data_IF_269967473796
#
_entry.id   IF_269967473796
#
_cell.length_a   1.000
_cell.length_b   1.000
_cell.length_c   1.000
_cell.angle_alpha   90.00
_cell.angle_beta   90.00
_cell.angle_gamma   90.00
#
_symmetry.space_group_name_H-M   'P 1'
#
loop_
_entity.id
_entity.type
_entity.pdbx_description
1 polymer ?
#
# COMPACT_ATOMS: atom_id res chain seq x y z
N UNK A 1 20.97 -47.70 61.51
CA UNK A 1 20.69 -47.77 62.66
C UNK A 1 21.32 -48.96 63.30
N UNK A 2 22.68 -48.51 63.01
CA UNK A 2 23.65 -49.65 64.04
C UNK A 2 24.94 -49.53 64.32
N UNK A 3 25.17 -48.36 65.18
CA UNK A 3 26.16 -47.87 66.21
C UNK A 3 25.71 -47.15 67.21
N UNK A 4 24.34 -48.03 67.62
CA UNK A 4 24.71 -47.17 69.29
C UNK A 4 24.09 -48.72 70.53
N UNK A 5 24.64 -49.59 70.27
CA UNK A 5 24.51 -50.73 70.30
C UNK A 5 25.59 -51.38 71.50
N UNK A 6 26.78 -50.79 71.69
CA UNK A 6 27.85 -51.82 71.74
C UNK A 6 29.20 -50.61 72.76
N UNK A 7 28.33 -49.97 73.83
CA UNK A 7 28.49 -48.95 75.02
C UNK A 7 28.07 -49.63 76.39
N UNK A 8 27.26 -50.37 76.78
CA UNK A 8 26.98 -50.98 77.53
C UNK A 8 27.74 -52.65 77.85
N UNK A 9 28.98 -52.61 78.30
CA UNK A 9 29.95 -54.00 78.52
C UNK A 9 29.42 -53.93 80.20
N UNK A 10 28.59 -55.09 80.18
CA UNK A 10 28.21 -55.44 81.41
C UNK A 10 28.68 -55.81 82.92
N UNK A 11 30.07 -55.31 82.83
CA UNK A 11 31.32 -55.13 83.80
C UNK A 11 31.24 -53.66 84.20
N UNK A 12 30.53 -53.12 85.17
CA UNK A 12 30.65 -52.29 86.01
C UNK A 12 29.59 -51.79 87.27
N UNK A 13 28.85 -53.02 86.74
CA UNK A 13 28.01 -52.06 88.41
C UNK A 13 28.44 -52.25 89.71
N UNK A 14 28.53 -51.80 90.50
CA UNK A 14 29.29 -51.60 91.89
C UNK A 14 28.63 -52.35 92.71
N UNK A 15 28.90 -53.33 93.58
CA UNK A 15 28.80 -54.07 94.79
C UNK A 15 27.58 -52.81 95.35
N UNK A 16 26.15 -53.70 95.46
CA UNK A 16 25.13 -52.88 96.56
C UNK A 16 25.86 -53.19 98.05
N UNK A 17 26.55 -52.10 98.46
CA UNK A 17 26.43 -51.86 100.03
C UNK A 17 25.22 -51.32 100.76
N UNK A 18 25.01 -52.02 101.87
CA UNK A 18 23.41 -51.72 102.78
C UNK A 18 24.09 -50.42 102.83
N UNK A 19 23.22 -49.42 102.28
CA UNK A 19 23.44 -47.64 102.67
C UNK A 19 22.10 -47.67 103.34
N UNK A 20 21.66 -46.77 104.43
CA UNK A 20 20.88 -46.27 104.99
C UNK A 20 19.73 -46.41 104.15
N UNK A 21 18.20 -46.81 104.85
CA UNK A 21 16.94 -46.45 104.40
C UNK A 21 17.07 -45.23 103.21
N UNK A 22 18.14 -43.56 103.37
CA UNK A 22 17.64 -42.70 102.86
C UNK A 22 18.78 -42.84 101.70
N UNK A 23 19.67 -43.77 101.76
CA UNK A 23 20.52 -43.39 100.12
C UNK A 23 20.03 -44.48 99.46
N UNK A 24 19.12 -45.34 99.69
CA UNK A 24 17.81 -46.03 98.99
C UNK A 24 16.54 -45.10 98.49
N UNK A 25 16.59 -44.22 99.10
CA UNK A 25 15.38 -43.35 98.49
C UNK A 25 16.26 -42.32 97.89
N UNK A 26 17.50 -41.78 98.03
CA UNK A 26 18.01 -41.05 96.75
C UNK A 26 18.62 -41.31 95.05
N UNK A 27 18.71 -42.65 95.55
CA UNK A 27 19.43 -43.46 94.48
C UNK A 27 18.64 -44.11 93.64
N UNK A 28 17.04 -43.79 94.35
CA UNK A 28 15.45 -44.29 93.76
C UNK A 28 15.13 -43.07 92.75
N UNK A 29 15.16 -41.73 93.62
CA UNK A 29 14.78 -40.69 93.35
C UNK A 29 15.86 -40.48 91.66
N UNK A 30 17.26 -40.63 91.85
CA UNK A 30 18.02 -40.29 91.17
C UNK A 30 17.60 -40.84 89.31
N UNK A 31 17.73 -42.18 89.68
CA UNK A 31 16.85 -43.23 89.15
C UNK A 31 16.17 -42.76 88.12
N UNK A 32 14.80 -42.20 89.11
CA UNK A 32 13.55 -41.69 88.32
C UNK A 32 14.00 -40.54 87.48
N UNK A 33 14.99 -39.50 88.06
CA UNK A 33 15.03 -38.13 87.34
C UNK A 33 15.79 -38.26 86.22
N UNK A 34 16.48 -40.09 86.28
CA UNK A 34 17.23 -39.74 84.86
C UNK A 34 16.17 -40.96 83.63
N UNK A 35 15.33 -41.37 84.21
CA UNK A 35 14.59 -41.94 83.79
C UNK A 35 13.42 -41.04 82.62
N UNK A 36 13.00 -39.77 83.01
CA UNK A 36 12.41 -39.21 83.32
C UNK A 36 13.32 -38.03 82.14
N UNK A 37 14.55 -37.92 82.59
CA UNK A 37 15.32 -37.33 81.38
C UNK A 37 15.47 -37.97 79.80
N UNK A 38 15.72 -39.51 80.22
CA UNK A 38 15.70 -40.25 78.98
C UNK A 38 14.51 -40.32 78.31
N UNK A 39 12.96 -40.24 78.91
CA UNK A 39 12.11 -39.97 78.34
C UNK A 39 11.69 -39.18 77.34
N UNK A 40 12.11 -37.86 78.22
CA UNK A 40 12.11 -36.70 77.30
C UNK A 40 12.60 -36.26 76.69
N UNK A 41 14.15 -37.48 76.05
CA UNK A 41 15.40 -37.04 75.54
C UNK A 41 14.68 -38.31 73.62
N UNK A 42 13.95 -39.30 74.16
CA UNK A 42 13.17 -40.16 73.15
C UNK A 42 12.05 -39.30 72.76
N UNK A 43 11.48 -38.80 73.83
CA UNK A 43 10.09 -38.13 72.57
C UNK A 43 10.30 -36.91 71.97
N UNK A 44 11.76 -35.52 71.99
CA UNK A 44 12.31 -34.75 71.41
C UNK A 44 12.67 -35.62 70.24
N UNK A 45 13.36 -36.63 70.24
CA UNK A 45 13.92 -37.32 68.91
C UNK A 45 13.02 -37.47 67.99
N UNK A 46 11.90 -38.09 68.56
CA UNK A 46 10.54 -38.99 67.80
C UNK A 46 9.79 -37.70 67.48
N UNK A 47 9.62 -36.76 68.07
CA UNK A 47 8.79 -35.29 67.72
C UNK A 47 10.06 -34.27 66.64
N UNK A 48 11.36 -34.83 66.59
CA UNK A 48 12.06 -33.63 65.73
C UNK A 48 12.24 -34.76 64.12
N UNK A 49 12.15 -36.39 64.40
CA UNK A 49 12.10 -36.96 63.33
C UNK A 49 10.90 -36.92 62.47
N UNK A 50 9.30 -36.59 63.49
CA UNK A 50 8.45 -36.43 62.70
C UNK A 50 8.35 -34.84 62.06
N UNK A 51 9.23 -34.02 62.65
CA UNK A 51 9.14 -32.73 61.89
C UNK A 51 9.72 -33.05 60.54
N UNK A 52 10.94 -33.84 60.40
CA UNK A 52 12.17 -33.75 59.14
C UNK A 52 11.12 -34.87 58.12
N UNK A 53 10.28 -35.54 59.00
CA UNK A 53 8.81 -36.17 57.92
C UNK A 53 8.13 -35.45 57.12
N UNK A 54 8.11 -34.46 57.79
CA UNK A 54 6.51 -33.21 57.51
C UNK A 54 7.61 -32.11 56.21
N UNK A 55 8.55 -31.82 56.46
CA UNK A 55 9.33 -31.15 55.73
C UNK A 55 9.69 -31.62 54.51
N UNK A 56 9.78 -33.10 54.39
CA UNK A 56 10.28 -33.54 53.44
C UNK A 56 9.54 -34.01 52.91
N UNK A 57 8.08 -34.12 53.17
CA UNK A 57 6.52 -34.14 52.15
C UNK A 57 7.01 -33.02 51.72
N UNK A 58 6.85 -31.89 52.19
CA UNK A 58 6.25 -30.36 51.58
C UNK A 58 7.29 -29.99 50.69
N UNK A 59 8.48 -30.46 50.63
CA UNK A 59 9.57 -30.41 49.91
C UNK A 59 9.14 -31.09 48.54
N UNK A 60 8.93 -32.56 48.33
CA UNK A 60 7.97 -33.13 47.79
C UNK A 60 7.05 -32.74 46.94
N UNK A 61 5.98 -31.56 47.72
CA UNK A 61 5.10 -30.90 47.40
C UNK A 61 5.05 -29.98 46.47
N UNK A 62 6.04 -29.43 47.09
CA UNK A 62 6.87 -28.11 45.85
C UNK A 62 7.45 -28.24 44.58
N UNK A 63 7.91 -29.48 45.28
CA UNK A 63 9.10 -29.46 43.62
C UNK A 63 7.72 -30.10 42.71
N UNK A 64 6.75 -31.06 42.74
CA UNK A 64 5.66 -31.16 41.90
C UNK A 64 5.30 -29.85 41.55
N UNK A 65 5.36 -28.88 42.14
CA UNK A 65 4.22 -27.63 41.67
C UNK A 65 4.88 -27.16 41.15
N UNK A 66 6.20 -26.81 41.27
CA UNK A 66 7.31 -26.40 40.35
C UNK A 66 7.26 -26.86 38.99
N UNK A 67 7.53 -28.12 38.71
CA UNK A 67 7.88 -28.79 37.56
C UNK A 67 6.09 -28.87 36.73
N UNK A 68 5.00 -28.83 37.01
CA UNK A 68 3.80 -28.18 37.02
C UNK A 68 3.77 -26.69 36.38
N UNK A 69 4.25 -25.57 37.43
CA UNK A 69 4.54 -24.41 36.80
C UNK A 69 4.94 -24.24 35.49
N UNK A 70 6.35 -25.00 35.68
CA UNK A 70 7.42 -24.89 34.56
C UNK A 70 6.77 -25.18 33.21
N UNK A 71 5.76 -26.61 33.14
CA UNK A 71 4.95 -26.93 31.74
C UNK A 71 4.06 -26.00 31.83
N UNK A 72 3.05 -25.53 32.85
CA UNK A 72 1.90 -24.59 31.93
C UNK A 72 2.71 -23.50 31.65
N UNK A 73 4.02 -22.99 32.24
CA UNK A 73 4.31 -21.61 31.60
C UNK A 73 5.00 -21.95 30.22
N UNK A 74 5.33 -23.33 29.64
CA UNK A 74 5.47 -23.81 28.27
C UNK A 74 4.73 -23.26 27.57
N UNK A 75 3.80 -24.00 27.86
CA UNK A 75 2.31 -24.16 27.24
C UNK A 75 1.56 -22.60 26.68
N UNK A 76 1.80 -21.45 27.91
CA UNK A 76 1.71 -20.52 27.64
C UNK A 76 1.91 -19.59 26.44
N UNK A 77 3.53 -19.90 26.64
CA UNK A 77 4.44 -19.50 26.21
C UNK A 77 4.08 -19.54 24.20
N UNK A 78 3.76 -21.12 24.54
CA UNK A 78 3.63 -21.90 22.81
C UNK A 78 2.32 -21.09 22.51
N UNK A 79 0.93 -21.08 23.38
CA UNK A 79 0.29 -20.69 23.17
C UNK A 79 -0.33 -19.26 22.80
N UNK A 80 0.56 -18.08 23.56
CA UNK A 80 0.78 -16.79 23.36
C UNK A 80 1.64 -16.79 21.78
N UNK A 81 2.18 -17.35 21.16
CA UNK A 81 3.07 -17.53 20.15
C UNK A 81 2.17 -18.01 18.57
N UNK A 82 1.49 -18.75 18.97
CA UNK A 82 0.02 -18.81 17.97
C UNK A 82 -0.84 -17.96 17.98
N UNK A 83 -1.25 -17.09 19.21
CA UNK A 83 -2.34 -16.06 19.13
C UNK A 83 -1.48 -14.92 18.37
N UNK A 84 -0.01 -14.73 18.45
CA UNK A 84 0.69 -13.75 17.94
C UNK A 84 0.60 -13.82 16.42
N UNK A 85 1.10 -14.83 16.15
CA UNK A 85 0.91 -15.27 14.26
C UNK A 85 -0.50 -15.46 14.08
N UNK A 86 -1.70 -16.06 14.70
CA UNK A 86 -3.20 -15.88 14.23
C UNK A 86 -3.49 -14.36 13.72
N UNK A 87 -3.25 -13.33 14.74
CA UNK A 87 -3.27 -11.83 14.81
C UNK A 87 -2.62 -11.23 13.73
N UNK A 88 -1.30 -11.59 13.35
CA UNK A 88 -0.48 -10.88 12.11
C UNK A 88 -0.78 -11.51 10.70
N UNK A 89 -1.90 -12.99 10.69
CA UNK A 89 -2.56 -13.29 9.28
C UNK A 89 -3.43 -12.94 9.92
N UNK A 90 -4.38 -12.75 10.71
CA UNK A 90 -5.46 -11.76 10.50
C UNK A 90 -5.62 -10.26 9.96
N UNK A 91 -4.78 -9.86 10.27
CA UNK A 91 -4.39 -8.45 10.12
C UNK A 91 -4.19 -8.32 8.56
N UNK A 92 -3.23 -9.60 8.34
CA UNK A 92 -2.80 -8.95 6.53
C UNK A 92 -3.82 -9.99 5.69
N UNK A 93 -4.58 -11.13 6.31
CA UNK A 93 -6.17 -11.11 5.59
C UNK A 93 -7.26 -9.89 5.66
N UNK A 94 -7.24 -9.18 6.69
CA UNK A 94 -8.15 -7.96 7.00
C UNK A 94 -7.74 -6.48 5.56
N UNK A 95 -6.56 -6.47 5.76
CA UNK A 95 -5.34 -5.69 5.12
C UNK A 95 -5.93 -6.04 3.00
N UNK A 96 -5.72 -6.98 3.01
CA UNK A 96 -6.13 -7.92 1.77
C UNK A 96 -7.57 -8.14 1.13
N UNK A 97 -8.35 -7.89 2.38
CA UNK A 97 -9.79 -8.26 1.76
C UNK A 97 -10.72 -6.72 2.06
N UNK A 98 -9.61 -5.69 2.91
CA UNK A 98 -9.99 -4.22 2.42
C UNK A 98 -9.78 -4.01 1.36
N UNK A 99 -8.43 -4.22 0.74
CA UNK A 99 -7.56 -3.94 -0.89
C UNK A 99 -8.65 -4.29 -1.93
N UNK A 100 -9.06 -5.98 -1.39
CA UNK A 100 -10.02 -6.83 -2.40
C UNK A 100 -11.64 -5.33 -2.51
N UNK A 101 -11.87 -5.17 -0.90
CA UNK A 101 -13.31 -4.75 -0.60
C UNK A 101 -12.67 -2.96 -1.90
N UNK A 102 -11.80 -2.34 -1.68
CA UNK A 102 -11.48 -1.12 -2.09
C UNK A 102 -11.61 -0.96 -3.99
N UNK A 103 -10.76 -2.38 -4.37
CA UNK A 103 -10.93 -2.90 -5.60
C UNK A 103 -11.75 -3.23 -6.10
N UNK A 104 -12.93 -3.65 -5.57
CA UNK A 104 -14.43 -3.75 -5.64
C UNK A 104 -15.69 -2.61 -5.75
N UNK A 105 -14.94 -1.63 -5.56
CA UNK A 105 -15.69 -0.11 -5.09
C UNK A 105 -14.75 0.93 -6.25
N UNK A 106 -13.69 0.63 -7.14
CA UNK A 106 -13.23 1.13 -8.16
C UNK A 106 -14.61 0.47 -9.32
N UNK A 107 -14.47 -0.87 -9.19
CA UNK A 107 -14.78 -1.73 -10.35
C UNK A 107 -16.43 -0.97 -11.03
N UNK A 108 -16.59 0.35 -12.23
CA UNK A 108 -17.47 1.07 -12.38
C UNK A 108 -18.40 2.22 -11.68
N UNK A 109 -17.24 2.61 -10.57
CA UNK A 109 -17.56 3.67 -10.31
C UNK A 109 -16.41 4.79 -10.70
N UNK A 110 -16.17 5.53 -11.71
CA UNK A 110 -15.21 6.51 -12.44
C UNK A 110 -14.82 7.97 -11.13
N UNK A 111 -15.61 7.81 -9.91
CA UNK A 111 -15.53 8.54 -9.10
C UNK A 111 -15.29 8.11 -7.77
N UNK A 112 -15.08 7.28 -7.73
CA UNK A 112 -14.15 7.01 -6.71
C UNK A 112 -12.85 5.92 -6.69
N UNK A 113 -11.85 6.87 -6.65
CA UNK A 113 -10.54 5.98 -6.95
C UNK A 113 -9.10 6.81 -6.19
N UNK A 114 -8.39 5.95 -5.80
CA UNK A 114 -7.36 6.55 -4.87
C UNK A 114 -6.58 7.71 -4.69
N UNK A 115 -7.10 8.12 -3.94
CA UNK A 115 -6.01 9.23 -2.39
C UNK A 115 -4.59 9.49 -3.11
N UNK A 116 -3.74 8.71 -4.11
CA UNK A 116 -2.22 9.40 -4.25
C UNK A 116 -2.22 10.63 -5.36
N UNK A 117 -2.24 11.94 -4.86
CA UNK A 117 -2.65 13.01 -5.34
C UNK A 117 -1.74 13.51 -6.69
N UNK A 118 -1.23 13.08 -7.62
CA UNK A 118 -0.87 13.26 -8.77
C UNK A 118 -0.94 13.46 -10.03
N UNK A 119 -2.02 12.30 -10.50
CA UNK A 119 -2.61 11.86 -11.61
C UNK A 119 -4.21 12.02 -11.47
N UNK A 120 -4.78 12.41 -10.79
CA UNK A 120 -6.06 12.69 -10.76
C UNK A 120 -6.69 13.26 -11.99
N UNK A 121 -8.11 12.84 -12.77
CA UNK A 121 -8.02 13.40 -13.90
C UNK A 121 -8.67 15.05 -13.52
N UNK A 122 -9.23 15.81 -12.45
CA UNK A 122 -9.25 16.94 -12.14
C UNK A 122 -8.18 17.97 -11.95
N UNK A 123 -6.63 16.58 -11.37
CA UNK A 123 -5.65 18.03 -10.99
C UNK A 123 -4.94 18.14 -12.54
N UNK A 124 -5.30 16.72 -13.50
CA UNK A 124 -4.88 16.81 -14.71
C UNK A 124 -5.41 18.01 -15.53
N UNK A 125 -6.79 17.59 -15.46
CA UNK A 125 -7.61 18.98 -16.32
C UNK A 125 -6.98 20.18 -15.65
N UNK A 126 -6.52 20.93 -14.33
CA UNK A 126 -5.78 22.40 -13.82
C UNK A 126 -4.51 22.34 -14.33
N UNK A 127 -3.47 21.53 -14.88
CA UNK A 127 -2.78 21.55 -15.25
C UNK A 127 -2.88 21.44 -16.44
N UNK A 128 -3.39 20.92 -17.15
CA UNK A 128 -3.83 21.16 -18.82
C UNK A 128 -4.49 22.52 -19.07
N UNK A 129 -5.14 23.19 -18.12
CA UNK A 129 -5.83 24.42 -18.38
C UNK A 129 -4.50 25.36 -17.69
N UNK A 130 -4.05 25.05 -16.73
CA UNK A 130 -2.71 26.10 -16.54
C UNK A 130 -1.46 25.67 -17.63
N UNK A 131 -1.39 25.23 -18.68
CA UNK A 131 -0.51 24.67 -19.69
C UNK A 131 -0.97 25.78 -20.28
N UNK A 132 -2.04 25.87 -20.91
CA UNK A 132 -2.54 27.13 -21.67
C UNK A 132 -2.57 28.14 -21.29
N UNK A 133 -2.62 28.91 -19.95
CA UNK A 133 -2.23 29.79 -19.15
C UNK A 133 -0.90 30.67 -18.90
N UNK A 134 -0.16 29.80 -18.97
CA UNK A 134 1.29 29.45 -18.59
C UNK A 134 2.33 29.64 -20.30
N UNK A 135 2.90 28.20 -20.39
CA UNK A 135 3.78 27.78 -21.36
C UNK A 135 3.14 28.72 -22.67
N UNK A 136 2.09 28.03 -23.09
CA UNK A 136 1.44 28.35 -24.56
C UNK A 136 1.41 29.77 -24.15
N UNK A 137 1.05 30.97 -23.23
CA UNK A 137 0.93 32.08 -23.71
C UNK A 137 2.55 32.70 -23.54
N UNK A 138 3.47 32.25 -22.87
CA UNK A 138 5.32 32.63 -23.20
C UNK A 138 5.52 32.13 -24.34
N UNK A 139 4.93 31.14 -25.00
CA UNK A 139 5.54 30.47 -26.51
C UNK A 139 4.79 31.81 -27.52
N UNK A 140 3.29 31.79 -27.15
CA UNK A 140 3.02 32.93 -28.10
C UNK A 140 3.23 34.04 -28.57
N UNK A 141 3.44 34.81 -27.14
CA UNK A 141 4.23 35.98 -27.00
C UNK A 141 5.91 36.11 -27.78
N UNK A 142 6.16 34.69 -27.61
CA UNK A 142 7.72 34.71 -28.40
C UNK A 142 7.60 34.81 -29.70
N UNK A 143 6.51 33.59 -30.29
CA UNK A 143 6.58 33.33 -31.61
C UNK A 143 6.28 35.06 -32.23
N UNK A 144 4.75 35.50 -31.84
CA UNK A 144 5.06 36.73 -32.24
C UNK A 144 5.51 38.05 -32.13
N UNK A 145 6.45 38.26 -31.20
CA UNK A 145 7.18 39.40 -30.96
C UNK A 145 8.69 39.29 -31.35
N UNK A 146 8.87 37.83 -31.16
CA UNK A 146 10.67 37.60 -31.60
C UNK A 146 10.24 36.75 -32.67
N UNK A 147 9.84 36.42 -33.22
CA UNK A 147 9.64 35.08 -34.20
C UNK A 147 8.97 36.05 -35.45
N UNK A 148 8.01 36.85 -35.15
CA UNK A 148 7.64 37.56 -36.42
C UNK A 148 6.37 37.14 -37.07
N UNK A 149 6.02 35.96 -36.76
CA UNK A 149 4.55 35.06 -36.69
C UNK A 149 3.24 35.59 -36.29
N UNK A 150 2.71 35.36 -37.37
CA UNK A 150 1.09 36.71 -37.51
C UNK A 150 0.16 35.64 -35.97
N UNK A 151 -0.81 36.15 -35.78
CA UNK A 151 -1.87 35.63 -34.56
C UNK A 151 -1.96 34.27 -35.03
N UNK A 152 -2.61 34.12 -36.42
CA UNK A 152 -3.21 32.91 -36.63
C UNK A 152 -2.39 31.75 -36.80
N UNK A 153 -1.02 32.03 -37.27
CA UNK A 153 -0.22 31.01 -37.50
C UNK A 153 0.59 30.63 -36.63
N UNK A 154 0.55 31.78 -35.35
CA UNK A 154 1.13 30.70 -33.81
C UNK A 154 -0.03 30.00 -33.73
N UNK A 155 -1.31 30.44 -32.96
CA UNK A 155 -1.83 29.74 -32.84
C UNK A 155 -1.87 28.11 -32.81
N UNK A 156 -2.04 27.98 -34.68
CA UNK A 156 -2.07 27.07 -35.00
C UNK A 156 -1.13 26.12 -35.09
N UNK A 157 0.77 26.61 -35.26
CA UNK A 157 1.85 26.01 -34.57
C UNK A 157 1.22 25.31 -33.39
N UNK A 158 1.14 26.24 -32.73
CA UNK A 158 0.97 25.41 -30.56
C UNK A 158 0.16 24.33 -30.49
N UNK A 159 -1.60 24.69 -31.23
CA UNK A 159 -2.37 23.45 -31.55
C UNK A 159 -1.63 22.28 -31.74
N UNK A 160 -0.70 22.67 -33.04
CA UNK A 160 -0.22 21.24 -33.61
C UNK A 160 0.62 20.65 -32.94
N UNK A 161 1.33 21.10 -32.53
CA UNK A 161 2.54 20.85 -31.41
C UNK A 161 1.76 20.18 -30.38
N UNK A 162 0.38 20.51 -29.60
CA UNK A 162 -0.06 19.43 -27.92
C UNK A 162 -1.06 18.61 -29.06
N UNK A 163 -1.71 18.54 -29.87
CA UNK A 163 -2.39 17.65 -30.89
C UNK A 163 -1.21 16.57 -30.98
N UNK A 164 0.17 16.90 -31.75
CA UNK A 164 1.41 15.81 -32.38
C UNK A 164 1.45 15.24 -30.65
N UNK A 165 1.82 15.68 -30.13
CA UNK A 165 2.43 15.34 -28.82
C UNK A 165 1.44 14.54 -28.22
N UNK A 166 0.06 14.38 -28.19
CA UNK A 166 -0.93 14.03 -27.66
C UNK A 166 -1.10 12.41 -28.53
N UNK A 167 -1.04 12.51 -29.77
CA UNK A 167 -1.42 11.45 -30.55
C UNK A 167 -0.36 10.17 -30.30
N UNK A 168 0.69 10.85 -30.18
CA UNK A 168 1.93 10.03 -29.70
C UNK A 168 1.71 9.05 -28.67
N UNK A 169 1.93 9.89 -27.66
CA UNK A 169 1.66 9.56 -26.30
C UNK A 169 0.20 8.58 -26.14
N UNK A 170 -0.57 8.82 -26.69
CA UNK A 170 -1.72 8.12 -27.04
C UNK A 170 -1.58 6.61 -27.59
N UNK A 171 -1.18 6.37 -29.12
CA UNK A 171 -0.32 5.73 -29.57
C UNK A 171 0.66 4.64 -29.08
N UNK A 172 1.22 5.04 -28.45
CA UNK A 172 2.88 4.31 -27.30
C UNK A 172 1.62 4.06 -26.25
N UNK A 173 1.03 4.87 -25.52
CA UNK A 173 0.45 4.01 -24.36
C UNK A 173 -0.86 2.68 -24.55
N UNK A 174 -1.61 2.53 -25.99
CA UNK A 174 -2.28 1.79 -26.23
C UNK A 174 -0.86 0.61 -26.77
N UNK A 175 -0.24 0.87 -27.44
CA UNK A 175 1.06 -0.31 -27.62
C UNK A 175 1.54 -0.94 -26.82
N UNK A 176 1.96 -0.09 -25.48
CA UNK A 176 2.37 -1.09 -24.70
C UNK A 176 1.35 -1.60 -24.01
N UNK A 177 0.19 -1.08 -23.87
CA UNK A 177 -1.10 -1.70 -23.34
C UNK A 177 -1.25 -3.45 -24.14
N UNK A 178 -1.26 -2.84 -24.98
CA UNK A 178 -1.68 -4.24 -26.13
C UNK A 178 -0.03 -5.05 -26.36
N UNK A 179 0.53 -5.19 -26.12
CA UNK A 179 2.19 -5.95 -25.99
C UNK A 179 2.16 -6.07 -24.16
N UNK A 180 1.78 -5.79 -23.15
CA UNK A 180 1.75 -6.23 -22.07
C UNK A 180 0.90 -7.38 -22.21
N UNK A 181 -0.41 -7.20 -22.48
CA UNK A 181 -1.76 -8.11 -22.82
C UNK A 181 -1.41 -9.53 -23.54
N UNK A 182 -0.68 -9.21 -25.05
CA UNK A 182 -0.07 -10.17 -25.60
C UNK A 182 1.04 -11.37 -24.90
N UNK A 183 1.78 -10.58 -24.46
CA UNK A 183 2.54 -10.86 -23.60
C UNK A 183 2.25 -12.16 -22.42
N UNK A 184 1.42 -11.68 -21.83
CA UNK A 184 0.53 -12.22 -20.60
C UNK A 184 -0.30 -13.40 -21.32
N UNK A 185 -1.36 -13.04 -22.14
CA UNK A 185 -1.36 -14.45 -23.05
C UNK A 185 -0.97 -15.68 -23.34
N UNK A 186 0.44 -15.14 -23.97
CA UNK A 186 1.32 -15.70 -24.24
C UNK A 186 1.81 -16.97 -23.29
N UNK A 187 2.05 -15.96 -21.85
CA UNK A 187 2.53 -16.89 -20.43
C UNK A 187 1.72 -17.91 -20.04
N UNK A 188 0.54 -17.30 -20.53
CA UNK A 188 -0.77 -18.43 -19.89
C UNK A 188 -1.11 -19.66 -20.81
N UNK A 189 -0.14 -19.40 -21.68
CA UNK A 189 -0.20 -20.80 -22.63
C UNK A 189 -1.42 -20.43 -23.90
N UNK A 190 -2.12 -19.69 -23.74
CA UNK A 190 -3.53 -19.78 -24.70
C UNK A 190 -3.57 -18.88 -25.85
N UNK A 191 -3.65 -19.14 -26.74
CA UNK A 191 -3.91 -18.07 -28.19
C UNK A 191 -5.25 -17.30 -28.19
N UNK A 192 -5.11 -16.48 -28.57
CA UNK A 192 -5.99 -14.96 -28.65
C UNK A 192 -7.37 -15.60 -29.11
N UNK A 193 -8.45 -16.07 -28.49
CA UNK A 193 -10.11 -16.37 -28.41
C UNK A 193 -10.64 -17.13 -27.81
N UNK A 194 -9.98 -17.57 -26.44
CA UNK A 194 -10.90 -18.36 -25.91
C UNK A 194 -11.23 -17.45 -24.25
N UNK A 195 -12.14 -17.43 -24.47
CA UNK A 195 -12.86 -16.80 -23.31
C UNK A 195 -12.69 -17.60 -21.94
N UNK A 196 -11.33 -17.14 -21.50
CA UNK A 196 -11.66 -17.50 -19.79
C UNK A 196 -11.18 -16.53 -19.24
N UNK A 197 -12.88 -16.10 -18.45
CA UNK A 197 -13.01 -15.36 -17.37
C UNK A 197 -11.98 -15.21 -16.38
N UNK A 198 -11.13 -16.28 -15.82
CA UNK A 198 -10.15 -16.75 -14.90
C UNK A 198 -8.64 -15.74 -15.26
N UNK A 199 -8.48 -16.10 -16.78
CA UNK A 199 -7.73 -16.18 -17.38
C UNK A 199 -7.50 -14.04 -17.33
N UNK A 200 -8.87 -13.40 -17.90
CA UNK A 200 -9.06 -12.31 -18.10
C UNK A 200 -9.08 -11.31 -17.11
N UNK A 201 -9.39 -12.35 -15.86
CA UNK A 201 -9.51 -11.43 -14.38
C UNK A 201 -7.88 -11.46 -14.03
N UNK A 202 -7.58 -12.22 -14.24
CA UNK A 202 -5.89 -12.24 -13.92
C UNK A 202 -4.98 -10.81 -14.36
N UNK A 203 -5.46 -10.99 -15.64
CA UNK A 203 -4.79 -10.05 -17.04
C UNK A 203 -5.07 -8.80 -16.18
N UNK A 204 -6.15 -8.75 -16.03
CA UNK A 204 -6.93 -7.15 -15.51
C UNK A 204 -6.21 -6.72 -14.22
N UNK A 205 -5.89 -7.88 -13.31
CA UNK A 205 -5.61 -7.28 -11.90
C UNK A 205 -3.99 -7.26 -12.48
N UNK A 206 -3.52 -8.02 -13.09
CA UNK A 206 -1.97 -7.93 -13.09
C UNK A 206 -1.66 -6.15 -13.97
N UNK A 207 -2.72 -6.05 -15.06
CA UNK A 207 -2.55 -4.77 -15.49
C UNK A 207 -3.08 -3.52 -14.75
N UNK A 208 -4.16 -3.72 -13.45
CA UNK A 208 -4.22 -2.91 -12.92
C UNK A 208 -3.47 -2.52 -11.62
N UNK A 209 -2.33 -3.66 -11.60
CA UNK A 209 -1.10 -3.80 -10.76
C UNK A 209 -0.27 -2.65 -11.11
N UNK A 210 0.15 -3.11 -12.56
CA UNK A 210 1.34 -2.43 -13.01
C UNK A 210 1.12 -1.20 -13.19
N UNK A 211 -0.28 -0.34 -13.28
CA UNK A 211 -0.67 0.47 -13.32
C UNK A 211 -1.01 1.39 -12.32
N UNK A 212 -1.14 0.60 -10.62
CA UNK A 212 -1.41 1.24 -9.92
C UNK A 212 0.83 1.79 -9.24
N UNK A 213 1.29 0.18 -9.73
CA UNK A 213 2.80 0.79 -9.79
C UNK A 213 3.40 1.82 -10.26
N UNK A 214 2.71 1.81 -11.83
CA UNK A 214 3.37 2.80 -12.66
C UNK A 214 2.79 4.47 -11.79
N UNK A 215 1.07 4.69 -11.47
CA UNK A 215 1.05 5.61 -10.61
C UNK A 215 1.71 6.22 -9.58
N UNK A 216 2.62 4.69 -8.69
CA UNK A 216 3.16 5.30 -7.68
C UNK A 216 4.78 5.23 -7.67
N UNK A 217 5.24 4.47 -9.12
CA UNK A 217 6.57 4.72 -9.51
C UNK A 217 6.60 4.77 -10.60
N UNK A 218 7.39 6.19 -10.95
CA UNK A 218 7.79 6.54 -12.30
C UNK A 218 6.24 7.70 -12.75
N UNK A 219 6.20 8.78 -12.63
CA UNK A 219 6.02 10.39 -13.06
C UNK A 219 6.90 10.50 -14.71
N UNK A 220 7.60 9.84 -14.71
CA UNK A 220 8.70 10.20 -16.01
C UNK A 220 8.18 9.22 -16.98
N UNK A 221 8.18 10.54 -18.42
CA UNK A 221 8.13 9.58 -19.66
C UNK A 221 9.20 9.19 -20.32
N UNK A 222 8.92 8.25 -21.28
CA UNK A 222 9.63 7.21 -21.45
C UNK A 222 10.71 7.72 -22.18
N UNK A 223 12.15 7.45 -22.25
CA UNK A 223 13.00 8.24 -23.64
C UNK A 223 12.33 7.91 -24.78
N UNK A 224 12.02 6.38 -25.41
CA UNK A 224 11.16 6.13 -26.49
C UNK A 224 10.06 7.29 -27.11
N UNK A 225 9.66 7.87 -26.27
CA UNK A 225 8.42 8.45 -26.11
C UNK A 225 8.97 10.06 -26.98
N UNK A 226 9.63 10.39 -25.77
CA UNK A 226 10.42 11.77 -26.40
C UNK A 226 11.04 12.16 -27.35
N UNK A 227 11.56 10.64 -28.10
CA UNK A 227 12.51 10.40 -29.04
C UNK A 227 11.24 11.00 -29.85
N UNK A 228 10.49 10.06 -30.35
CA UNK A 228 9.56 9.59 -31.26
C UNK A 228 8.56 11.24 -31.61
N UNK A 229 8.79 11.58 -30.42
CA UNK A 229 8.32 13.69 -30.25
C UNK A 229 9.09 14.55 -30.61
N UNK A 230 10.39 14.19 -30.32
CA UNK A 230 11.39 15.15 -31.08
C UNK A 230 11.31 14.73 -32.36
N UNK A 231 11.91 13.44 -32.71
CA UNK A 231 11.74 13.31 -34.60
C UNK A 231 10.46 13.57 -35.55
N UNK A 232 9.11 13.37 -34.81
CA UNK A 232 8.60 14.39 -35.77
C UNK A 232 8.16 15.59 -35.54
N UNK A 233 8.48 16.56 -34.52
CA UNK A 233 8.15 17.73 -34.30
C UNK A 233 9.51 18.03 -34.92
N UNK A 234 10.42 18.16 -34.84
CA UNK A 234 11.60 18.02 -36.01
C UNK A 234 11.15 17.86 -38.12
N UNK A 235 9.93 17.35 -38.14
CA UNK A 235 9.90 17.49 -39.42
C UNK A 235 8.71 18.14 -39.81
N UNK A 236 8.10 18.94 -38.76
CA UNK A 236 7.16 19.55 -38.77
C UNK A 236 7.31 21.32 -38.73
N UNK A 237 8.23 21.25 -37.64
CA UNK A 237 8.44 22.68 -36.98
C UNK A 237 10.13 23.60 -37.30
N UNK A 238 10.63 24.59 -37.09
CA UNK A 238 11.78 24.99 -38.37
C UNK A 238 12.05 24.71 -36.68
N UNK A 239 13.53 24.70 -36.14
CA UNK A 239 14.27 24.64 -35.46
C UNK A 239 14.21 25.80 -34.65
N UNK A 240 13.56 27.07 -35.32
CA UNK A 240 13.64 28.42 -34.25
C UNK A 240 12.64 27.96 -33.64
N UNK A 241 11.48 27.52 -34.19
CA UNK A 241 9.94 27.28 -33.17
C UNK A 241 10.30 25.91 -31.93
N UNK A 242 11.19 25.05 -32.80
CA UNK A 242 11.38 24.14 -31.64
C UNK A 242 11.70 24.43 -30.41
N UNK A 243 12.70 26.08 -30.85
CA UNK A 243 13.95 26.30 -29.30
C UNK A 243 12.66 27.50 -28.46
N UNK A 244 11.98 28.33 -29.46
CA UNK A 244 11.04 29.43 -28.86
C UNK A 244 9.70 28.17 -28.18
N UNK A 245 9.44 27.22 -28.09
CA UNK A 245 8.41 26.38 -27.90
C UNK A 245 9.16 25.29 -26.88
N UNK A 246 9.86 25.14 -26.43
CA UNK A 246 10.89 24.02 -25.52
C UNK A 246 10.05 23.65 -24.32
N UNK A 247 10.13 24.67 -23.74
CA UNK A 247 9.12 24.60 -22.27
C UNK A 247 7.43 24.03 -22.68
N UNK A 248 7.04 24.35 -23.39
CA UNK A 248 5.82 24.43 -24.13
C UNK A 248 5.93 22.65 -24.17
N UNK A 249 6.43 22.54 -25.29
CA UNK A 249 6.62 21.38 -26.10
C UNK A 249 7.11 20.00 -24.42
N UNK A 250 7.67 20.55 -23.83
CA UNK A 250 8.32 19.38 -22.18
C UNK A 250 6.79 19.17 -21.71
N UNK A 251 6.35 20.47 -21.58
CA UNK A 251 4.76 20.32 -20.47
C UNK A 251 3.99 19.86 -21.06
N UNK A 252 3.91 20.07 -22.48
CA UNK A 252 3.15 19.14 -22.97
C UNK A 252 3.20 17.46 -23.04
N UNK A 253 4.39 16.95 -23.25
CA UNK A 253 4.66 15.98 -23.76
C UNK A 253 4.32 14.94 -21.77
N UNK A 254 4.58 15.57 -20.85
CA UNK A 254 4.79 15.05 -19.50
C UNK A 254 2.77 15.13 -18.84
N UNK A 255 2.19 16.18 -19.43
CA UNK A 255 0.67 15.92 -19.02
C UNK A 255 0.28 15.15 -20.43
N UNK A 256 0.33 15.32 -21.61
CA UNK A 256 -0.33 14.14 -22.43
C UNK A 256 0.14 12.54 -21.94
N UNK A 257 1.81 12.22 -21.62
CA UNK A 257 1.96 11.26 -20.95
C UNK A 257 0.89 10.46 -19.98
N UNK A 258 0.96 11.28 -18.54
CA UNK A 258 -0.01 11.02 -17.38
C UNK A 258 -1.32 10.71 -18.51
N UNK A 259 -2.14 11.88 -19.35
CA UNK A 259 -3.14 11.20 -19.93
C UNK A 259 -3.65 10.57 -20.54
N UNK A 260 -2.53 10.25 -21.33
CA UNK A 260 -2.71 8.56 -21.98
C UNK A 260 -2.34 7.56 -21.29
N UNK A 261 -1.63 7.39 -20.50
CA UNK A 261 -1.02 6.34 -19.80
C UNK A 261 -2.31 5.97 -18.67
N UNK A 262 -3.53 6.32 -18.71
CA UNK A 262 -4.63 5.97 -17.99
C UNK A 262 -5.48 5.44 -18.48
N UNK A 263 -6.44 4.94 -17.96
CA UNK A 263 -7.43 3.70 -18.62
C UNK A 263 -8.98 3.82 -17.94
N UNK A 264 -10.00 4.09 -18.62
CA UNK A 264 -9.78 5.02 -19.82
C UNK A 264 -8.76 5.94 -19.87
N UNK A 265 -8.06 6.26 -21.20
CA UNK A 265 -7.21 6.93 -21.70
C UNK A 265 -8.29 8.43 -21.53
N UNK A 266 -7.73 9.67 -20.93
CA UNK A 266 -8.14 10.81 -21.55
C UNK A 266 -8.14 11.49 -22.55
N UNK A 267 -9.19 12.39 -23.70
CA UNK A 267 -9.20 12.71 -24.78
C UNK A 267 -9.45 14.30 -25.08
N UNK A 268 -8.48 13.80 -25.66
CA UNK A 268 -8.23 16.04 -26.28
C UNK A 268 -8.95 15.64 -28.00
N UNK A 269 -9.85 16.78 -27.87
CA UNK A 269 -10.81 17.11 -28.84
C UNK A 269 -9.99 18.45 -29.52
N UNK A 270 -9.97 18.25 -30.96
CA UNK A 270 -9.50 19.32 -31.49
C UNK A 270 -9.98 19.92 -32.72
N UNK A 271 -11.01 18.99 -33.30
CA UNK A 271 -11.93 19.31 -34.68
C UNK A 271 -12.74 20.32 -33.71
N UNK A 272 -14.02 20.80 -34.70
CA UNK A 272 -14.97 22.04 -34.63
C UNK A 272 -15.91 21.56 -35.49
N UNK A 273 -17.24 21.70 -35.20
CA UNK A 273 -18.48 21.70 -36.37
C UNK A 273 -18.34 23.21 -37.01
N UNK A 274 -18.74 23.18 -38.46
CA UNK A 274 -19.43 24.67 -38.74
C UNK A 274 -19.77 25.39 -37.71
N UNK A 275 -20.61 25.22 -36.98
CA UNK A 275 -21.22 25.82 -36.07
C UNK A 275 -20.51 25.99 -35.01
N UNK A 276 -20.83 27.32 -34.39
CA UNK A 276 -20.10 28.00 -33.11
C UNK A 276 -20.99 26.97 -31.52
N UNK A 277 -20.36 26.14 -30.85
CA UNK A 277 -20.89 25.05 -29.41
C UNK A 277 -20.82 25.82 -29.14
N UNK A 278 -20.86 26.16 -27.57
CA UNK A 278 -20.59 26.95 -26.81
C UNK A 278 -20.83 25.98 -25.44
N UNK A 279 -21.32 24.88 -25.61
CA UNK A 279 -20.93 23.25 -24.53
C UNK A 279 -19.25 22.78 -24.01
N UNK A 280 -19.14 22.92 -26.27
CA UNK A 280 -17.22 22.38 -25.87
C UNK A 280 -16.35 24.13 -25.84
N UNK A 281 -16.47 24.72 -26.16
CA UNK A 281 -16.20 25.48 -26.76
C UNK A 281 -16.36 27.05 -25.99
N UNK A 282 -14.80 27.70 -25.36
CA UNK A 282 -15.13 29.60 -25.02
C UNK A 282 -14.95 30.04 -26.43
N UNK A 283 -15.29 31.18 -26.62
CA UNK A 283 -15.06 31.87 -27.53
C UNK A 283 -13.66 33.05 -27.25
N UNK A 284 -12.74 32.83 -27.92
CA UNK A 284 -11.36 33.39 -27.77
C UNK A 284 -11.12 34.96 -27.64
N UNK A 285 -11.34 35.42 -28.98
CA UNK A 285 -11.71 37.17 -29.03
C UNK A 285 -12.79 37.55 -29.43
N UNK A 286 -13.26 36.89 -30.65
CA UNK A 286 -13.94 37.59 -31.67
C UNK A 286 -15.27 36.47 -31.09
N UNK A 287 -16.27 36.96 -30.96
CA UNK A 287 -17.95 35.92 -31.39
C UNK A 287 -18.27 35.40 -32.30
N UNK A 288 -18.55 34.88 -32.80
CA UNK A 288 -19.46 34.25 -33.95
C UNK A 288 -20.50 33.24 -33.64
N UNK A 289 -21.14 32.95 -35.24
CA UNK A 289 -22.30 32.05 -35.05
C UNK A 289 -21.37 30.23 -35.72
N UNK A 290 -20.17 30.43 -35.93
CA UNK A 290 -19.46 29.69 -36.86
C UNK A 290 -17.59 29.67 -36.39
N UNK A 291 -17.07 28.30 -36.07
CA UNK A 291 -15.61 28.62 -35.59
C UNK A 291 -15.10 28.44 -36.75
N UNK A 292 -14.07 29.58 -36.64
CA UNK A 292 -12.65 30.35 -37.40
C UNK A 292 -11.65 29.11 -37.17
N UNK A 293 -11.22 28.84 -35.92
CA UNK A 293 -10.62 27.94 -35.82
C UNK A 293 -10.21 28.13 -34.51
N UNK A 294 -9.58 26.64 -33.96
CA UNK A 294 -9.86 26.24 -32.60
C UNK A 294 -7.89 26.74 -31.95
N UNK A 295 -8.50 27.50 -30.94
CA UNK A 295 -7.30 28.14 -30.30
C UNK A 295 -6.05 26.66 -29.35
N UNK A 296 -7.00 26.48 -28.39
CA UNK A 296 -7.04 25.40 -27.77
C UNK A 296 -8.02 23.95 -27.36
N UNK A 297 -7.48 23.26 -27.56
CA UNK A 297 -8.42 22.07 -27.77
C UNK A 297 -9.29 21.75 -26.40
N UNK A 298 -10.31 21.19 -26.29
CA UNK A 298 -11.54 20.47 -25.35
C UNK A 298 -10.59 19.30 -24.89
N UNK A 299 -11.19 19.13 -23.97
CA UNK A 299 -10.43 17.59 -22.91
C UNK A 299 -11.51 17.06 -22.03
N UNK A 300 -12.05 16.26 -22.84
CA UNK A 300 -12.84 14.41 -22.07
C UNK A 300 -12.14 13.83 -21.11
N UNK A 301 -12.96 13.23 -19.85
CA UNK A 301 -12.40 12.06 -19.16
C UNK A 301 -11.95 11.14 -19.74
N UNK A 302 -12.81 10.66 -21.14
CA UNK A 302 -12.40 9.56 -22.07
C UNK A 302 -13.23 9.48 -23.16
N UNK A 303 -12.80 9.29 -24.40
CA UNK A 303 -13.38 9.57 -25.82
C UNK A 303 -15.10 9.46 -25.54
N UNK A 304 -15.93 10.29 -26.18
CA UNK A 304 -17.36 10.30 -25.80
C UNK A 304 -17.82 9.82 -24.50
N UNK A 305 -16.69 10.68 -23.48
CA UNK A 305 -17.00 10.84 -22.07
C UNK A 305 -17.22 11.99 -21.72
N UNK A 306 -17.75 12.81 -20.55
CA UNK A 306 -18.06 13.72 -20.33
C UNK A 306 -17.01 14.91 -20.29
N UNK A 307 -17.38 15.96 -20.19
CA UNK A 307 -16.37 16.84 -20.59
C UNK A 307 -15.66 17.68 -19.21
N UNK A 308 -14.68 17.39 -19.53
CA UNK A 308 -13.70 18.06 -18.09
C UNK A 308 -13.67 19.74 -18.10
N UNK A 309 -12.90 20.04 -19.90
CA UNK A 309 -12.74 21.54 -19.83
C UNK A 309 -12.71 21.78 -20.91
N UNK A 310 -13.40 23.11 -21.49
CA UNK A 310 -13.89 23.34 -22.91
C UNK A 310 -12.58 23.93 -23.42
N UNK A 311 -12.79 24.25 -24.75
CA UNK A 311 -11.37 23.95 -25.60
C UNK A 311 -11.77 26.20 -25.46
N UNK A 312 -10.67 26.04 -25.89
CA UNK A 312 -11.08 28.06 -27.25
C UNK A 312 -11.14 27.99 -28.42
N UNK A 313 -11.84 28.69 -29.00
CA UNK A 313 -12.06 28.46 -30.39
C UNK A 313 -12.63 30.01 -30.81
N UNK A 314 -11.98 30.68 -32.22
CA UNK A 314 -11.99 31.74 -32.73
C UNK A 314 -13.53 31.65 -33.18
N UNK A 315 -14.23 32.65 -33.01
CA UNK A 315 -15.88 32.64 -33.63
C UNK A 315 -15.66 33.86 -34.80
N UNK A 316 -16.52 33.32 -35.88
CA UNK A 316 -16.55 34.07 -36.78
C UNK A 316 -18.05 34.58 -37.24
N UNK A 317 -18.53 35.78 -37.67
CA UNK A 317 -20.36 35.59 -38.52
C UNK A 317 -20.22 35.33 -39.59
N UNK A 318 -19.97 34.08 -39.81
CA UNK A 318 -20.93 33.84 -41.10
C UNK A 318 -22.54 34.03 -41.14
N UNK A 319 -22.87 33.64 -43.09
CA UNK A 319 -23.81 33.85 -42.88
C UNK A 319 -24.56 32.58 -42.78
N UNK A 320 -25.58 32.27 -42.16
CA UNK A 320 -26.77 31.04 -41.74
C UNK A 320 -26.71 30.39 -43.00
N UNK A 321 -26.15 29.29 -43.19
CA UNK A 321 -27.31 28.28 -44.28
C UNK A 321 -28.25 27.81 -43.73
N UNK A 322 -29.33 28.11 -44.41
CA UNK A 322 -30.86 27.89 -43.81
C UNK A 322 -30.96 26.63 -43.86
N UNK A 323 -30.86 25.67 -43.28
CA UNK A 323 -30.88 24.24 -42.93
C UNK A 323 -32.52 23.95 -43.67
N UNK A 324 -32.56 23.56 -44.85
CA UNK A 324 -34.02 22.90 -45.28
C UNK A 324 -34.41 21.79 -44.86
N UNK A 325 -35.59 22.26 -43.90
CA UNK A 325 -35.86 21.55 -43.41
C UNK A 325 -37.10 20.35 -44.70
N UNK A 326 -36.42 19.11 -45.14
CA UNK A 326 -37.54 18.55 -45.75
C UNK A 326 -38.38 17.61 -44.68
N UNK A 327 -39.50 17.87 -44.82
CA UNK A 327 -41.04 17.51 -44.93
C UNK A 327 -41.12 15.97 -44.64
#
# INVERSE_FOLDING_TARGET
MGWIWSAFSRDSVPPLVPGSEQDRAIQSQTYQRIEEGFHDIIKNLSDDKDHEQKDNRQCDYINRLQNENKDVRKKLLKKESENAHLRSENSELLRRLSEISAMKLTQGNPNIMDLSSLSRPDKLAEQFSELYDNQWTDCYQTLTETLNKTETESIQLLLHIVHTVYTICLEQSQTITKAVKENLLAFAGKSDGEPDKALDTIIQETFHKLKSYRAHTVTAVPPEVKKAISEKLLTMIHGSEVNACSSYIEECIQICWLMCSRDPPMYIFAEHEEVFDKEHFTEYTEKGLVVSYVVWPMLCLFKSGPLVTKGFAQGKYGRKKRKHVRS
#
